data_IF_583786120475
#
_entry.id   IF_583786120475
#
_cell.length_a   1.000
_cell.length_b   1.000
_cell.length_c   1.000
_cell.angle_alpha   90.00
_cell.angle_beta   90.00
_cell.angle_gamma   90.00
#
_symmetry.space_group_name_H-M   'P 1'
#
loop_
_entity.id
_entity.type
_entity.pdbx_description
1 polymer ?
#
# COMPACT_ATOMS: atom_id res chain seq x y z
N UNK A 1 16.07 6.29 0.26
CA UNK A 1 14.83 6.37 -0.66
C UNK A 1 15.17 5.07 -1.47
N UNK A 2 13.72 4.72 -1.78
CA UNK A 2 13.59 3.51 -2.80
C UNK A 2 13.86 3.84 -4.26
N UNK A 3 15.13 3.81 -4.96
CA UNK A 3 15.25 4.13 -5.88
C UNK A 3 15.86 3.27 -7.38
N UNK A 4 15.84 2.22 -6.68
CA UNK A 4 15.95 0.69 -7.50
C UNK A 4 14.70 0.15 -8.05
N UNK A 5 13.65 1.35 -8.61
CA UNK A 5 12.73 0.71 -9.88
C UNK A 5 12.33 1.84 -10.73
N UNK A 6 11.05 1.57 -11.11
CA UNK A 6 9.82 2.88 -11.87
C UNK A 6 8.94 3.45 -11.25
N UNK A 7 9.07 4.70 -11.13
CA UNK A 7 7.79 5.46 -10.22
C UNK A 7 7.34 6.08 -11.33
N UNK A 8 5.66 5.71 -11.11
CA UNK A 8 4.71 6.58 -12.13
C UNK A 8 4.23 7.19 -10.73
N UNK A 9 3.70 8.95 -10.87
CA UNK A 9 3.43 9.70 -9.79
C UNK A 9 2.19 9.72 -10.88
N UNK A 10 0.90 9.78 -10.60
CA UNK A 10 -0.08 10.18 -11.53
C UNK A 10 -0.84 11.75 -11.00
N UNK A 11 -0.12 12.13 -10.17
CA UNK A 11 -0.49 13.89 -9.53
C UNK A 11 -0.01 14.55 -11.13
N UNK A 12 -0.21 15.76 -11.07
CA UNK A 12 0.04 16.57 -12.01
C UNK A 12 1.36 17.14 -11.57
N UNK A 13 2.35 17.26 -12.28
CA UNK A 13 3.38 18.24 -11.80
C UNK A 13 3.63 19.62 -12.70
N UNK A 14 4.05 20.65 -12.11
CA UNK A 14 4.46 21.60 -12.90
C UNK A 14 6.02 21.40 -13.43
N UNK A 15 6.92 22.58 -14.12
CA UNK A 15 8.00 22.62 -15.14
C UNK A 15 9.05 21.84 -13.91
N UNK A 16 8.70 22.64 -12.53
CA UNK A 16 9.38 22.85 -11.42
C UNK A 16 9.53 20.95 -10.78
N UNK A 17 8.31 20.21 -10.69
CA UNK A 17 7.79 19.27 -10.21
C UNK A 17 7.46 19.36 -8.85
N UNK A 18 6.64 20.21 -8.78
CA UNK A 18 5.55 20.41 -7.99
C UNK A 18 4.27 20.28 -8.58
N UNK A 19 3.31 19.77 -7.32
CA UNK A 19 2.07 19.44 -7.28
C UNK A 19 1.35 20.63 -7.77
N UNK A 20 0.47 20.14 -9.25
CA UNK A 20 -0.32 21.06 -9.77
C UNK A 20 -1.85 20.71 -9.02
N UNK A 21 -2.08 19.30 -9.67
CA UNK A 21 -3.34 18.53 -9.21
C UNK A 21 -3.36 17.33 -8.25
N UNK A 22 -4.32 16.56 -7.88
CA UNK A 22 -4.41 15.18 -7.74
C UNK A 22 -4.31 14.27 -8.92
N UNK A 23 -4.01 13.11 -8.68
CA UNK A 23 -4.64 12.23 -9.64
C UNK A 23 -5.74 12.66 -10.33
N UNK A 24 -6.36 11.97 -11.48
CA UNK A 24 -7.65 12.31 -12.30
C UNK A 24 -8.22 11.21 -12.18
N UNK A 25 -9.09 10.65 -11.71
CA UNK A 25 -9.81 9.90 -10.91
C UNK A 25 -10.26 8.66 -12.39
N UNK A 26 -9.47 7.03 -11.36
CA UNK A 26 -9.63 6.18 -12.32
C UNK A 26 -8.35 5.30 -12.08
N UNK A 27 -7.39 5.82 -11.67
CA UNK A 27 -5.95 5.08 -11.17
C UNK A 27 -5.41 5.39 -9.75
N UNK A 28 -4.53 4.92 -9.20
CA UNK A 28 -3.97 5.25 -8.08
C UNK A 28 -3.09 6.40 -7.48
N UNK A 29 -2.47 6.97 -6.60
CA UNK A 29 -1.65 8.35 -6.56
C UNK A 29 -0.63 7.90 -7.34
N UNK A 30 0.27 6.78 -7.12
CA UNK A 30 1.34 6.69 -7.40
C UNK A 30 1.81 4.87 -7.47
N UNK A 31 2.20 4.42 -8.61
CA UNK A 31 2.34 3.31 -9.27
C UNK A 31 4.17 2.41 -9.14
N UNK A 32 4.30 2.22 -8.39
CA UNK A 32 6.24 1.54 -8.11
C UNK A 32 5.93 0.19 -9.30
N UNK A 33 7.16 0.25 -9.68
CA UNK A 33 7.59 -1.16 -10.18
C UNK A 33 8.70 -1.24 -9.91
N UNK A 34 8.96 -2.38 -9.33
CA UNK A 34 10.35 -3.02 -8.56
C UNK A 34 10.71 -3.87 -9.30
N UNK A 35 11.62 -4.82 -9.29
CA UNK A 35 12.39 -6.12 -9.68
C UNK A 35 11.56 -6.94 -8.48
N UNK A 36 10.51 -8.27 -9.01
CA UNK A 36 9.49 -8.88 -8.59
C UNK A 36 8.27 -8.66 -7.85
N UNK A 37 8.18 -7.18 -8.09
CA UNK A 37 6.79 -6.71 -7.27
C UNK A 37 6.53 -5.78 -8.13
N UNK A 38 4.87 -5.25 -7.88
CA UNK A 38 4.79 -3.46 -8.14
C UNK A 38 4.04 -3.12 -6.79
N UNK A 39 3.70 -1.87 -6.64
CA UNK A 39 3.01 -1.16 -5.46
C UNK A 39 2.21 -0.19 -6.32
N UNK A 40 1.14 0.19 -5.74
CA UNK A 40 0.16 1.22 -5.71
C UNK A 40 0.11 1.70 -4.67
N UNK A 41 0.49 2.93 -4.56
CA UNK A 41 0.63 3.74 -3.35
C UNK A 41 -0.55 5.00 -3.33
N UNK A 42 -1.54 5.14 -2.60
CA UNK A 42 -3.06 5.71 -2.40
C UNK A 42 -2.78 6.28 -0.94
N UNK A 43 -3.22 7.30 -1.30
CA UNK A 43 -2.93 8.63 0.14
C UNK A 43 -4.37 9.60 0.02
N UNK A 44 -4.94 9.48 1.29
CA UNK A 44 -6.26 10.62 1.58
C UNK A 44 -5.58 11.52 2.87
N UNK A 45 -6.32 12.51 2.42
CA UNK A 45 -6.42 13.66 4.03
C UNK A 45 -7.64 13.44 4.62
N UNK A 46 -8.60 13.10 3.60
CA UNK A 46 -10.06 12.51 3.93
C UNK A 46 -10.20 11.92 5.80
N UNK A 47 -10.72 12.07 6.10
CA UNK A 47 -10.87 11.52 7.54
C UNK A 47 -12.72 11.11 8.18
N UNK A 48 -12.25 10.06 9.76
CA UNK A 48 -13.85 9.70 9.46
C UNK A 48 -14.47 8.96 8.88
N UNK A 49 -16.19 9.16 8.61
CA UNK A 49 -17.07 8.37 7.76
C UNK A 49 -16.68 8.40 6.24
N UNK A 50 -16.32 10.02 6.02
CA UNK A 50 -16.16 9.79 4.56
C UNK A 50 -14.64 9.64 4.07
N UNK A 51 -13.83 9.40 5.15
CA UNK A 51 -12.60 8.43 4.31
C UNK A 51 -13.33 6.97 3.82
N UNK A 52 -14.12 6.03 4.62
CA UNK A 52 -14.47 4.88 4.34
C UNK A 52 -15.04 5.10 2.95
N UNK A 53 -16.40 6.41 2.64
CA UNK A 53 -17.15 6.87 2.06
C UNK A 53 -16.11 6.51 0.51
N UNK A 54 -15.09 7.19 0.75
CA UNK A 54 -14.35 7.64 -0.42
C UNK A 54 -13.61 6.10 -0.99
N UNK A 55 -12.83 6.15 0.11
CA UNK A 55 -11.77 4.98 -0.12
C UNK A 55 -12.06 3.40 -0.17
N UNK A 56 -13.27 3.20 0.15
CA UNK A 56 -13.20 1.65 0.50
C UNK A 56 -13.66 0.73 -0.67
N UNK A 57 -14.32 1.23 -2.16
CA UNK A 57 -13.87 1.28 -2.89
C UNK A 57 -12.84 1.14 -4.47
N UNK A 58 -12.44 2.33 -3.85
CA UNK A 58 -11.49 3.04 -4.83
C UNK A 58 -10.32 2.32 -5.25
N UNK A 59 -9.84 2.46 -3.87
CA UNK A 59 -8.26 1.41 -3.32
C UNK A 59 -8.43 0.75 -3.40
N UNK A 60 -9.03 -0.68 -3.40
CA UNK A 60 -9.60 -1.65 -3.72
C UNK A 60 -9.35 -2.11 -5.05
N UNK A 61 -10.31 -1.54 -6.16
CA UNK A 61 -10.25 -1.28 -7.33
C UNK A 61 -9.06 -0.62 -8.47
N UNK A 62 -8.42 0.21 -7.86
CA UNK A 62 -6.98 0.46 -8.16
C UNK A 62 -6.04 -0.41 -8.09
N UNK A 63 -6.01 -1.43 -7.39
CA UNK A 63 -5.25 -2.51 -6.44
C UNK A 63 -5.64 -3.51 -8.08
N UNK A 64 -6.70 -3.86 -7.83
CA UNK A 64 -7.04 -4.92 -8.81
C UNK A 64 -6.75 -4.58 -10.17
N UNK A 65 -6.94 -3.14 -10.71
CA UNK A 65 -6.88 -2.33 -12.38
C UNK A 65 -5.25 -3.09 -12.34
N UNK A 66 -4.30 -2.62 -11.49
CA UNK A 66 -2.69 -2.57 -11.80
C UNK A 66 -2.57 -4.79 -11.67
N UNK A 67 -3.37 -5.18 -10.54
CA UNK A 67 -3.07 -6.52 -11.21
C UNK A 67 -3.54 -7.38 -12.26
N UNK A 68 -4.27 -7.22 -13.06
CA UNK A 68 -5.33 -6.74 -14.00
C UNK A 68 -4.26 -6.58 -15.45
N UNK A 69 -3.52 -5.43 -15.17
CA UNK A 69 -2.83 -5.10 -16.63
C UNK A 69 -1.63 -5.60 -16.38
N UNK A 70 -0.92 -6.05 -15.21
CA UNK A 70 0.10 -6.81 -15.32
C UNK A 70 -0.46 -8.27 -15.34
N UNK A 71 -0.97 -8.68 -15.61
CA UNK A 71 -1.37 -9.89 -16.16
C UNK A 71 -1.80 -9.95 -17.95
N UNK A 72 -2.29 -8.82 -17.98
CA UNK A 72 -2.65 -8.96 -19.70
C UNK A 72 -1.22 -8.38 -20.34
N UNK A 73 -0.32 -8.43 -19.68
CA UNK A 73 1.35 -8.62 -20.30
C UNK A 73 2.01 -9.64 -20.18
N UNK A 74 1.27 -10.19 -19.57
CA UNK A 74 2.22 -12.12 -18.99
C UNK A 74 3.43 -11.35 -18.21
N UNK A 75 3.14 -10.75 -17.44
CA UNK A 75 3.81 -10.06 -16.23
C UNK A 75 3.35 -10.96 -15.27
N UNK A 76 4.16 -11.85 -13.94
CA UNK A 76 3.80 -12.36 -12.55
C UNK A 76 4.40 -11.75 -11.62
N UNK A 77 4.52 -10.65 -11.70
CA UNK A 77 5.21 -9.98 -10.35
C UNK A 77 3.68 -9.51 -9.79
N UNK A 78 4.33 -10.15 -7.96
CA UNK A 78 3.27 -9.97 -7.05
C UNK A 78 3.10 -8.23 -6.65
N UNK A 79 1.86 -8.08 -6.57
CA UNK A 79 0.92 -6.85 -6.56
C UNK A 79 0.58 -6.48 -4.95
N UNK A 80 1.28 -5.15 -4.17
CA UNK A 80 0.95 -4.75 -3.17
C UNK A 80 0.14 -3.24 -3.60
N UNK A 81 -0.46 -3.39 -2.54
CA UNK A 81 -1.71 -1.65 -2.07
C UNK A 81 -0.85 -1.42 -0.96
N UNK A 82 -0.47 -0.29 -0.83
CA UNK A 82 -0.33 0.97 0.67
C UNK A 82 -0.89 1.95 0.46
N UNK A 83 -1.82 1.82 1.61
CA UNK A 83 -2.95 3.09 1.93
C UNK A 83 -2.15 4.28 3.17
N UNK A 84 -2.03 5.34 2.80
CA UNK A 84 -1.24 6.38 3.85
C UNK A 84 -2.18 7.42 4.21
N UNK A 85 -2.94 7.64 5.28
CA UNK A 85 -3.40 8.51 6.25
C UNK A 85 -3.32 9.43 7.21
N UNK A 86 -3.53 10.50 7.20
CA UNK A 86 -3.16 11.33 8.67
C UNK A 86 -4.25 10.41 9.35
N UNK A 87 -4.71 9.92 9.35
CA UNK A 87 -5.61 9.00 11.02
C UNK A 87 -6.70 7.97 9.94
N UNK A 88 -6.78 6.77 10.15
CA UNK A 88 -7.18 5.53 9.73
C UNK A 88 -8.88 5.28 10.27
N UNK A 89 -9.77 5.23 9.52
CA UNK A 89 -11.22 5.10 10.17
C UNK A 89 -11.32 3.23 9.91
N UNK A 90 -11.54 3.03 11.23
CA UNK A 90 -11.96 1.57 11.63
C UNK A 90 -12.44 0.77 10.41
N UNK A 91 -13.68 1.12 9.95
CA UNK A 91 -14.31 0.55 8.72
C UNK A 91 -13.70 0.37 7.37
N UNK A 92 -12.24 1.34 7.52
CA UNK A 92 -11.67 0.93 5.89
C UNK A 92 -10.61 0.12 6.49
N UNK A 93 -10.08 0.07 7.71
CA UNK A 93 -9.07 -0.62 8.49
C UNK A 93 -9.98 -2.20 8.52
N UNK A 94 -11.35 -2.68 8.73
CA UNK A 94 -12.31 -3.46 8.56
C UNK A 94 -12.46 -4.28 6.90
N UNK A 95 -12.31 -3.07 6.31
CA UNK A 95 -12.69 -3.33 4.62
C UNK A 95 -11.46 -3.92 4.36
N UNK A 96 -10.37 -2.95 4.29
CA UNK A 96 -9.09 -3.80 3.61
C UNK A 96 -8.58 -4.95 4.45
N UNK A 97 -9.11 -5.51 5.40
CA UNK A 97 -8.53 -6.75 6.15
C UNK A 97 -9.72 -7.57 5.79
N UNK A 98 -10.88 -7.72 5.59
CA UNK A 98 -11.63 -8.55 4.58
C UNK A 98 -11.26 -8.58 3.24
N UNK A 99 -11.43 -7.63 2.49
CA UNK A 99 -11.03 -7.64 0.85
C UNK A 99 -9.40 -8.54 1.10
N UNK A 100 -8.60 -8.50 1.50
CA UNK A 100 -7.45 -9.33 1.65
C UNK A 100 -7.44 -10.74 1.69
N UNK A 101 -8.45 -10.74 2.68
CA UNK A 101 -8.94 -12.75 2.86
C UNK A 101 -9.93 -13.32 2.28
N UNK A 102 -10.44 -12.37 1.14
CA UNK A 102 -11.37 -12.83 0.21
C UNK A 102 -10.83 -12.97 -0.79
N UNK A 103 -11.22 -14.23 -2.10
CA UNK A 103 -10.86 -14.43 -3.12
C UNK A 103 -11.86 -12.84 -3.71
N UNK A 104 -11.62 -11.93 -4.42
CA UNK A 104 -12.29 -10.68 -5.08
C UNK A 104 -11.80 -11.64 -6.74
N UNK A 105 -12.78 -11.95 -7.16
CA UNK A 105 -12.65 -11.92 -9.34
C UNK A 105 -12.40 -11.13 -9.61
N UNK A 106 -13.27 -9.81 -9.33
CA UNK A 106 -13.23 -8.35 -9.64
C UNK A 106 -11.69 -7.94 -9.56
N UNK A 107 -11.36 -7.65 -8.59
CA UNK A 107 -9.60 -7.13 -7.99
C UNK A 107 -9.17 -8.34 -8.34
N UNK A 108 -9.17 -9.31 -8.98
CA UNK A 108 -8.02 -10.12 -9.69
C UNK A 108 -7.37 -11.41 -8.62
N UNK A 109 -8.39 -11.45 -7.55
CA UNK A 109 -8.10 -12.32 -6.19
C UNK A 109 -7.85 -11.31 -4.70
N UNK A 110 -7.17 -11.59 -4.26
CA UNK A 110 -7.54 -11.02 -2.61
C UNK A 110 -6.63 -9.97 -2.96
N UNK A 111 -6.90 -8.85 -2.63
CA UNK A 111 -6.29 -7.21 -2.30
C UNK A 111 -5.39 -7.25 -1.77
N UNK A 112 -4.00 -7.61 -1.92
CA UNK A 112 -2.98 -6.78 -0.69
C UNK A 112 -2.34 -5.46 -0.39
N UNK A 113 -3.89 -5.33 0.52
CA UNK A 113 -3.55 -3.68 0.99
C UNK A 113 -3.03 -3.39 2.66
N UNK A 114 -2.22 -2.76 2.68
CA UNK A 114 -1.40 -2.79 3.87
C UNK A 114 -1.72 -1.14 4.11
N UNK A 115 -2.72 -0.98 4.99
CA UNK A 115 -3.36 0.66 6.04
C UNK A 115 -2.15 1.10 6.95
N UNK A 116 -1.56 2.21 6.66
CA UNK A 116 -0.67 3.17 7.49
C UNK A 116 -1.10 4.30 7.84
N UNK A 117 -0.92 4.86 8.98
CA UNK A 117 -0.90 6.50 9.36
C UNK A 117 0.24 6.35 8.54
N UNK A 118 0.27 8.02 8.27
CA UNK A 118 1.35 9.42 8.09
C UNK A 118 2.36 8.91 9.11
N UNK A 119 1.93 9.16 10.31
CA UNK A 119 2.95 9.06 11.74
C UNK A 119 3.91 7.54 11.42
N UNK A 120 3.07 6.67 11.26
CA UNK A 120 4.01 5.29 11.46
C UNK A 120 5.06 5.50 9.67
N UNK A 121 4.03 5.64 9.21
CA UNK A 121 4.87 5.94 7.92
C UNK A 121 6.28 6.55 8.21
N UNK A 122 6.36 7.79 8.41
CA UNK A 122 7.59 8.21 8.61
C UNK A 122 8.43 8.02 9.36
N UNK A 123 7.96 7.23 10.88
CA UNK A 123 8.53 6.20 11.49
C UNK A 123 9.69 5.07 10.82
N UNK A 124 8.79 4.69 9.91
CA UNK A 124 9.26 3.81 8.83
C UNK A 124 10.54 4.06 7.83
N UNK A 125 9.96 5.43 7.17
CA UNK A 125 11.33 6.31 6.59
C UNK A 125 12.76 6.47 7.49
N UNK A 126 12.33 7.30 8.94
CA UNK A 126 12.95 7.74 10.12
C UNK A 126 14.19 6.24 9.80
N UNK A 127 13.79 4.85 10.34
CA UNK A 127 14.05 3.64 10.16
C UNK A 127 15.16 3.27 9.04
N UNK A 128 14.88 3.50 8.14
CA UNK A 128 15.33 3.18 6.52
C UNK A 128 16.45 4.06 6.75
N UNK A 129 16.58 5.40 7.01
CA UNK A 129 17.29 6.37 6.86
C UNK A 129 18.62 6.11 7.80
N UNK A 130 18.17 5.40 8.93
CA UNK A 130 18.73 5.40 9.95
C UNK A 130 20.01 3.83 9.81
N UNK A 131 19.30 2.91 9.40
CA UNK A 131 19.78 2.15 8.67
C UNK A 131 20.74 1.98 7.20
N UNK A 132 21.12 3.46 7.12
CA UNK A 132 21.47 3.58 6.02
C UNK A 132 21.08 3.60 4.45
N UNK A 133 20.02 3.29 4.33
CA UNK A 133 19.08 3.37 2.93
C UNK A 133 18.91 1.82 3.16
N UNK A 134 17.89 1.39 2.06
CA UNK A 134 17.49 0.22 2.39
C UNK A 134 16.92 0.15 0.68
N UNK A 135 16.91 -1.40 0.16
CA UNK A 135 16.40 -1.83 -1.08
C UNK A 135 14.88 -2.23 -1.53
N UNK A 136 14.58 -2.05 -2.35
CA UNK A 136 12.58 -2.48 -2.76
C UNK A 136 13.06 -3.81 -2.32
N UNK A 137 13.43 -4.71 -1.82
CA UNK A 137 13.21 -6.02 -1.62
C UNK A 137 12.99 -6.53 -0.24
N UNK A 138 13.62 -5.26 0.71
CA UNK A 138 13.60 -4.85 2.12
C UNK A 138 11.91 -4.50 2.39
N UNK A 139 11.61 -3.55 1.93
CA UNK A 139 10.00 -3.54 2.09
C UNK A 139 9.28 -4.33 0.87
N UNK A 140 9.63 -5.03 0.23
CA UNK A 140 8.68 -6.68 -0.26
C UNK A 140 8.25 -7.14 0.83
N UNK A 141 9.76 -7.77 1.39
CA UNK A 141 9.54 -8.47 2.97
C UNK A 141 8.31 -8.08 3.37
N UNK A 142 8.60 -6.96 4.32
CA UNK A 142 7.44 -5.92 4.90
C UNK A 142 5.97 -6.27 4.79
N UNK A 143 6.11 -6.30 2.91
CA UNK A 143 4.29 -6.27 2.65
C UNK A 143 3.98 -7.75 2.14
N UNK A 144 4.93 -9.12 2.00
CA UNK A 144 4.64 -9.77 2.19
C UNK A 144 4.40 -10.53 3.82
N UNK A 145 5.27 -9.90 4.77
CA UNK A 145 5.09 -10.24 5.88
C UNK A 145 3.57 -9.72 6.44
N UNK A 146 3.25 -8.40 6.29
CA UNK A 146 1.78 -7.92 6.58
C UNK A 146 0.89 -8.60 5.71
N UNK A 147 0.66 -9.08 4.63
CA UNK A 147 -0.05 -10.00 3.62
C UNK A 147 -0.38 -11.43 4.59
N UNK A 148 0.61 -12.06 4.86
CA UNK A 148 0.56 -13.00 5.57
C UNK A 148 -0.14 -13.26 6.72
N UNK A 149 0.39 -12.22 7.60
CA UNK A 149 -0.10 -11.95 9.04
C UNK A 149 -2.25 -11.87 9.17
N UNK A 150 -2.77 -11.40 8.12
CA UNK A 150 -4.05 -11.21 7.99
C UNK A 150 -4.44 -12.31 8.37
N UNK A 151 -3.86 -13.49 7.69
CA UNK A 151 -4.17 -14.68 7.94
C UNK A 151 -4.58 -15.52 9.39
N UNK A 152 -3.65 -14.96 10.21
CA UNK A 152 -2.93 -15.34 11.54
C UNK A 152 -3.32 -14.65 12.26
N UNK A 153 -4.52 -14.12 12.33
CA UNK A 153 -4.73 -13.39 13.52
C UNK A 153 -6.51 -13.23 13.04
N UNK A 154 -7.26 -13.26 14.21
CA UNK A 154 -8.29 -13.18 14.23
C UNK A 154 -9.89 -12.28 14.02
N UNK A 155 -9.48 -10.69 13.83
CA UNK A 155 -10.14 -9.45 13.68
C UNK A 155 -8.99 -8.65 13.06
N UNK A 156 -9.67 -7.49 12.41
CA UNK A 156 -9.00 -6.40 11.82
C UNK A 156 -7.92 -5.47 12.50
N UNK A 157 -8.69 -5.72 14.02
CA UNK A 157 -8.23 -4.78 14.89
C UNK A 157 -6.55 -5.54 15.42
N UNK A 158 -6.24 -6.84 15.73
CA UNK A 158 -5.40 -7.73 15.80
C UNK A 158 -4.25 -7.46 14.72
N UNK A 159 -4.84 -7.56 13.26
CA UNK A 159 -3.72 -7.15 12.36
C UNK A 159 -3.21 -5.78 12.60
N UNK A 160 -3.92 -4.71 12.56
CA UNK A 160 -3.68 -3.73 12.18
C UNK A 160 -2.77 -3.11 13.86
N UNK A 161 -2.77 -3.61 14.63
CA UNK A 161 -2.11 -3.61 15.92
C UNK A 161 -0.85 -4.65 15.73
N UNK A 162 -1.08 -5.45 15.34
CA UNK A 162 0.39 -6.42 14.78
C UNK A 162 1.20 -5.24 13.98
N UNK A 163 0.55 -4.70 13.09
CA UNK A 163 1.65 -3.90 11.89
C UNK A 163 2.07 -2.58 12.68
N UNK A 164 1.74 -2.07 13.37
CA UNK A 164 1.81 -0.95 14.03
C UNK A 164 2.69 -1.60 14.74
N UNK A 165 3.11 -2.75 15.90
CA UNK A 165 4.33 -3.34 17.05
C UNK A 165 5.12 -3.40 15.39
N UNK A 166 4.72 -3.68 14.41
CA UNK A 166 6.40 -3.75 13.50
C UNK A 166 6.72 -3.01 12.85
N UNK A 167 6.40 -1.45 13.25
CA UNK A 167 6.99 -0.73 12.73
C UNK A 167 8.23 -0.18 13.23
N UNK A 168 8.91 -0.42 14.04
CA UNK A 168 10.30 0.29 14.73
C UNK A 168 11.01 -1.05 14.14
N UNK A 169 10.88 -1.79 13.75
CA UNK A 169 11.81 -3.11 13.73
C UNK A 169 11.42 -3.90 12.24
N UNK A 170 10.74 -2.74 11.35
CA UNK A 170 9.76 -3.36 9.69
C UNK A 170 11.16 -3.59 8.69
N UNK A 171 12.33 -3.40 9.20
CA UNK A 171 13.61 -3.86 8.24
C UNK A 171 13.99 -5.43 8.78
N UNK A 172 14.14 -5.98 9.83
CA UNK A 172 14.31 -6.75 10.20
C UNK A 172 13.03 -8.41 9.91
N UNK A 173 12.95 -8.30 9.32
CA UNK A 173 12.24 -9.92 8.61
C UNK A 173 12.88 -10.47 7.85
N UNK A 174 13.15 -11.58 8.80
CA UNK A 174 14.02 -12.84 7.86
C UNK A 174 14.06 -13.20 6.79
N UNK A 175 15.40 -13.68 6.19
CA UNK A 175 15.15 -14.33 5.11
C UNK A 175 14.06 -16.02 4.62
#
# INVERSE_FOLDING_TARGET
MLDDGEIICNAKLDREGKPLSTAPGGGADSICYYDGFALAVEVTLTRGERQFEAEHESVPRHVGKLVKSLRDKNDNRRVYGIFIASGLNPSTIANFYTIRRTNISHYGGKAKIVPLELNDFKKMLEVAKNAGGIKSQQFEKFLQWADMQADQVTDEKEWYNILQRKIPTWIDIPT
#
